data_IF_992451266695
#
_entry.id   IF_992451266695
#
_cell.length_a   1.000
_cell.length_b   1.000
_cell.length_c   1.000
_cell.angle_alpha   90.00
_cell.angle_beta   90.00
_cell.angle_gamma   90.00
#
_symmetry.space_group_name_H-M   'P 1'
#
loop_
_entity.id
_entity.type
_entity.pdbx_description
1 polymer ?
#
# COMPACT_ATOMS: atom_id res chain seq x y z
N UNK A 1 -24.66 -24.67 -20.17
CA UNK A 1 -24.96 -24.28 -18.62
C UNK A 1 -25.19 -23.21 -17.93
N UNK A 2 -26.07 -22.77 -17.80
CA UNK A 2 -26.41 -21.21 -17.25
C UNK A 2 -26.09 -20.92 -15.92
N UNK A 3 -25.07 -20.40 -15.21
CA UNK A 3 -24.33 -19.82 -14.15
C UNK A 3 -25.18 -19.14 -13.44
N UNK A 4 -26.51 -19.56 -13.08
CA UNK A 4 -27.19 -18.32 -12.49
C UNK A 4 -26.78 -18.31 -10.97
N UNK A 5 -26.07 -17.18 -10.63
CA UNK A 5 -25.26 -16.77 -9.72
C UNK A 5 -27.00 -16.44 -8.25
N UNK A 6 -26.62 -17.37 -7.38
CA UNK A 6 -28.22 -16.82 -6.15
C UNK A 6 -28.31 -15.63 -5.95
N UNK A 7 -29.42 -15.19 -5.87
CA UNK A 7 -29.46 -13.64 -5.77
C UNK A 7 -28.60 -13.02 -4.39
N UNK A 8 -28.39 -12.02 -4.30
CA UNK A 8 -27.68 -11.31 -3.22
C UNK A 8 -26.25 -11.60 -2.98
N UNK A 9 -26.15 -11.40 -2.02
CA UNK A 9 -24.42 -11.40 -1.63
C UNK A 9 -23.87 -12.14 -0.14
N UNK A 10 -23.38 -12.83 -0.28
CA UNK A 10 -22.93 -13.98 1.13
C UNK A 10 -23.04 -13.02 1.98
N UNK A 11 -23.78 -13.58 3.23
CA UNK A 11 -23.68 -12.91 4.28
C UNK A 11 -22.53 -12.78 5.32
N UNK A 12 -21.50 -13.72 5.27
CA UNK A 12 -20.41 -13.20 5.62
C UNK A 12 -19.29 -12.39 4.64
N UNK A 13 -20.09 -11.61 3.75
CA UNK A 13 -18.86 -10.90 2.67
C UNK A 13 -19.87 -9.17 3.31
N UNK A 14 -20.96 -9.35 3.33
CA UNK A 14 -22.01 -8.09 4.07
C UNK A 14 -21.65 -7.87 5.63
N UNK A 15 -21.48 -8.57 6.60
CA UNK A 15 -20.93 -8.28 8.08
C UNK A 15 -18.81 -8.29 7.83
N UNK A 16 -19.05 -8.41 6.54
CA UNK A 16 -17.26 -8.08 6.79
C UNK A 16 -17.48 -6.05 6.07
N UNK A 17 -18.12 -6.17 5.22
CA UNK A 17 -18.56 -4.54 4.54
C UNK A 17 -19.10 -3.62 5.82
N UNK A 18 -19.63 -4.01 6.29
CA UNK A 18 -19.89 -3.13 7.83
C UNK A 18 -19.27 -2.97 8.54
N UNK A 19 -17.66 -3.34 8.29
CA UNK A 19 -17.04 -2.98 9.46
C UNK A 19 -16.62 -4.16 10.36
N UNK A 20 -18.15 -4.86 10.74
CA UNK A 20 -18.51 -5.39 12.35
C UNK A 20 -17.43 -6.44 12.62
N UNK A 21 -16.98 -7.44 11.75
CA UNK A 21 -15.87 -8.03 11.69
C UNK A 21 -15.60 -8.58 9.92
N UNK A 22 -13.94 -9.30 10.49
CA UNK A 22 -13.19 -9.92 9.35
C UNK A 22 -14.09 -10.53 8.44
N UNK A 23 -13.50 -11.33 7.61
CA UNK A 23 -14.44 -12.68 7.04
C UNK A 23 -14.47 -13.65 7.16
N UNK A 24 -13.40 -14.26 7.70
CA UNK A 24 -13.49 -15.39 8.84
C UNK A 24 -13.94 -15.37 9.73
N UNK A 25 -13.74 -14.20 10.78
CA UNK A 25 -14.22 -14.07 11.73
C UNK A 25 -15.94 -14.07 11.83
N UNK A 26 -16.49 -13.10 10.76
CA UNK A 26 -18.01 -13.47 10.51
C UNK A 26 -18.71 -14.87 10.28
N UNK A 27 -17.27 -15.12 9.73
CA UNK A 27 -18.08 -17.11 9.34
C UNK A 27 -17.88 -17.85 10.45
N UNK A 28 -16.94 -17.64 11.55
CA UNK A 28 -17.03 -17.97 13.25
C UNK A 28 -17.98 -17.15 14.33
N UNK A 29 -18.63 -16.13 13.84
CA UNK A 29 -19.87 -15.22 14.87
C UNK A 29 -20.79 -16.41 13.90
N UNK A 30 -21.35 -16.70 12.64
CA UNK A 30 -22.10 -17.26 11.97
C UNK A 30 -22.35 -18.77 12.50
N UNK A 31 -21.31 -19.45 12.36
CA UNK A 31 -21.21 -20.76 13.56
C UNK A 31 -21.16 -20.56 14.57
N UNK A 32 -20.91 -19.93 15.38
CA UNK A 32 -21.16 -19.42 16.93
C UNK A 32 -22.68 -19.31 17.14
N UNK A 33 -23.32 -19.57 16.07
CA UNK A 33 -25.17 -19.01 16.00
C UNK A 33 -25.24 -17.46 16.35
N UNK A 34 -24.11 -16.59 16.31
CA UNK A 34 -24.07 -14.84 17.27
C UNK A 34 -24.72 -14.20 15.98
N UNK A 35 -25.55 -14.72 14.76
CA UNK A 35 -26.00 -14.21 13.83
C UNK A 35 -27.59 -14.01 13.79
N UNK A 36 -28.31 -13.28 13.18
CA UNK A 36 -29.70 -13.68 12.80
C UNK A 36 -29.88 -12.73 11.70
N UNK A 37 -30.94 -13.37 10.81
CA UNK A 37 -31.79 -13.04 9.84
C UNK A 37 -32.84 -12.69 9.83
N UNK A 38 -33.54 -11.70 9.34
CA UNK A 38 -35.07 -11.25 9.51
C UNK A 38 -35.53 -11.83 10.77
N UNK A 39 -34.72 -12.25 11.99
CA UNK A 39 -35.01 -13.07 13.39
C UNK A 39 -34.92 -14.10 13.58
N UNK A 40 -34.27 -15.22 12.54
CA UNK A 40 -34.02 -16.23 12.49
C UNK A 40 -32.45 -16.13 12.68
N UNK A 41 -32.05 -17.12 13.80
CA UNK A 41 -30.61 -17.67 13.47
C UNK A 41 -30.32 -18.41 12.53
N UNK A 42 -28.86 -18.00 12.27
CA UNK A 42 -28.15 -18.65 11.21
C UNK A 42 -27.12 -19.52 11.69
N UNK A 43 -26.52 -21.14 10.76
CA UNK A 43 -25.12 -21.29 11.39
C UNK A 43 -24.19 -21.45 9.85
N UNK A 44 -24.75 -20.80 8.56
CA UNK A 44 -24.45 -21.52 7.52
C UNK A 44 -23.83 -20.27 6.84
N UNK A 45 -22.62 -19.59 6.65
CA UNK A 45 -21.86 -18.76 5.66
C UNK A 45 -22.29 -19.18 4.66
N UNK A 46 -22.97 -19.85 3.86
CA UNK A 46 -23.24 -19.81 2.55
C UNK A 46 -24.31 -19.57 2.16
N UNK A 47 -25.40 -18.50 3.18
CA UNK A 47 -26.64 -17.98 2.91
C UNK A 47 -26.17 -16.42 1.91
N UNK A 48 -27.09 -16.80 0.58
CA UNK A 48 -27.01 -15.07 0.22
C UNK A 48 -27.72 -14.24 1.25
N UNK A 49 -27.79 -13.21 1.21
CA UNK A 49 -28.49 -12.11 1.72
C UNK A 49 -29.16 -11.08 0.62
N UNK A 50 -30.26 -10.24 0.39
CA UNK A 50 -30.02 -8.94 0.32
C UNK A 50 -30.52 -8.07 0.67
N UNK A 51 -30.09 -7.06 0.14
CA UNK A 51 -30.60 -5.34 0.73
C UNK A 51 -31.96 -5.19 1.68
N UNK A 52 -32.86 -5.80 1.58
CA UNK A 52 -34.24 -5.87 2.46
C UNK A 52 -33.95 -6.81 3.43
N UNK A 53 -33.07 -7.66 3.61
CA UNK A 53 -32.83 -8.43 4.78
C UNK A 53 -32.44 -8.13 5.89
N UNK A 54 -32.68 -8.17 7.45
CA UNK A 54 -32.37 -7.74 8.35
C UNK A 54 -31.45 -8.23 8.87
N UNK A 55 -29.91 -7.92 9.17
CA UNK A 55 -29.15 -8.97 9.35
C UNK A 55 -28.87 -7.97 11.19
N UNK A 56 -28.83 -9.22 11.44
CA UNK A 56 -28.10 -8.66 13.45
C UNK A 56 -27.14 -9.18 13.60
N UNK A 57 -26.00 -8.98 14.44
CA UNK A 57 -25.19 -9.96 15.11
C UNK A 57 -25.12 -9.01 16.73
N UNK A 58 -25.31 -10.57 17.95
CA UNK A 58 -25.23 -10.28 18.98
C UNK A 58 -26.37 -9.52 19.19
N UNK A 59 -27.68 -9.59 18.21
CA UNK A 59 -28.34 -8.90 18.50
C UNK A 59 -28.77 -7.64 18.05
N UNK A 60 -27.20 -6.72 17.99
CA UNK A 60 -27.53 -5.60 17.38
C UNK A 60 -27.90 -5.54 15.83
N UNK A 61 -28.67 -4.28 15.33
CA UNK A 61 -28.73 -4.68 13.79
C UNK A 61 -27.32 -4.38 13.32
N UNK A 62 -27.03 -4.79 12.14
CA UNK A 62 -26.29 -4.51 11.06
C UNK A 62 -25.84 -3.21 10.68
N UNK A 63 -24.97 -2.28 10.73
CA UNK A 63 -24.50 -0.85 10.45
C UNK A 63 -24.65 -0.93 8.42
N UNK A 64 -25.19 0.08 7.66
CA UNK A 64 -25.19 -0.19 6.25
C UNK A 64 -23.57 0.01 6.03
N UNK A 65 -23.55 -0.85 5.04
CA UNK A 65 -21.79 -0.48 4.62
C UNK A 65 -21.08 0.76 4.10
N UNK A 66 -19.94 1.37 4.82
CA UNK A 66 -19.40 2.59 4.45
C UNK A 66 -19.35 2.88 2.92
N UNK A 67 -19.55 3.74 2.18
CA UNK A 67 -18.55 3.97 0.59
C UNK A 67 -17.23 3.86 0.79
N UNK A 68 -17.01 2.85 -0.99
CA UNK A 68 -15.78 3.05 -0.57
C UNK A 68 -14.86 3.68 -0.68
N UNK A 69 -13.63 3.69 0.10
CA UNK A 69 -12.70 4.41 0.47
C UNK A 69 -11.23 3.66 -0.01
N UNK A 70 -10.01 4.59 -0.24
CA UNK A 70 -8.80 4.23 -0.74
C UNK A 70 -8.06 5.33 0.37
N UNK A 71 -7.02 4.37 0.78
CA UNK A 71 -5.77 5.10 1.35
C UNK A 71 -4.33 5.30 0.78
N UNK A 72 -3.53 6.25 0.46
CA UNK A 72 -2.35 5.62 0.34
C UNK A 72 -1.68 5.44 1.16
N UNK A 73 -0.48 4.36 2.06
CA UNK A 73 0.39 4.43 3.36
C UNK A 73 1.66 4.53 2.69
N UNK A 74 3.06 5.32 3.11
CA UNK A 74 4.11 4.99 3.07
C UNK A 74 4.36 3.63 3.79
N UNK A 75 4.39 2.74 3.05
CA UNK A 75 5.22 1.66 4.39
C UNK A 75 6.58 1.79 4.53
N UNK A 76 6.94 1.73 6.04
CA UNK A 76 8.56 1.66 6.37
C UNK A 76 8.81 0.03 6.29
N UNK A 77 10.70 -0.17 5.91
CA UNK A 77 11.06 -1.49 6.40
C UNK A 77 10.71 -1.63 7.82
N UNK A 78 11.12 -3.27 8.02
CA UNK A 78 10.75 -3.87 9.52
C UNK A 78 9.16 -4.03 9.77
N UNK A 79 8.06 -3.60 8.70
CA UNK A 79 6.65 -4.19 9.15
C UNK A 79 6.15 -5.55 8.24
N UNK A 80 5.35 -6.05 8.58
CA UNK A 80 4.73 -7.47 7.75
C UNK A 80 3.41 -6.96 7.11
N UNK A 81 3.23 -7.39 6.31
CA UNK A 81 1.94 -6.87 5.42
C UNK A 81 1.07 -8.18 5.65
N UNK A 82 0.50 -8.39 7.16
CA UNK A 82 -0.60 -9.37 7.06
C UNK A 82 -1.34 -8.98 8.94
N UNK A 83 -2.61 -9.15 8.49
CA UNK A 83 -3.40 -8.54 9.77
C UNK A 83 -3.34 -9.56 11.13
N UNK A 84 -2.25 -10.58 11.06
CA UNK A 84 -1.42 -11.24 12.55
C UNK A 84 -0.82 -11.88 12.02
N UNK A 85 0.47 -11.77 12.53
CA UNK A 85 1.88 -12.45 12.44
C UNK A 85 2.55 -13.56 13.52
N UNK A 86 2.46 -15.00 12.86
CA UNK A 86 2.61 -16.19 13.62
C UNK A 86 4.02 -16.20 14.57
N UNK A 87 4.95 -15.11 14.27
CA UNK A 87 6.47 -14.98 14.61
C UNK A 87 6.25 -13.49 16.07
N UNK A 88 5.39 -12.75 16.16
CA UNK A 88 4.77 -11.96 16.57
C UNK A 88 5.92 -10.62 16.23
N UNK A 89 5.91 -10.83 15.18
CA UNK A 89 6.48 -9.46 14.62
C UNK A 89 5.43 -8.38 14.13
N UNK A 90 5.94 -7.29 14.32
CA UNK A 90 5.27 -5.60 14.12
C UNK A 90 4.24 -5.49 12.67
N UNK A 91 3.18 -6.10 12.46
CA UNK A 91 2.95 -6.05 11.25
C UNK A 91 2.30 -4.02 10.83
N UNK A 92 1.94 -3.73 9.49
CA UNK A 92 2.19 -2.16 9.31
C UNK A 92 0.58 -2.38 10.28
N UNK A 93 -0.77 -2.96 10.44
CA UNK A 93 -1.61 -2.40 11.00
C UNK A 93 -1.45 -1.58 12.52
N UNK A 94 -0.21 -2.55 12.89
CA UNK A 94 -0.02 -2.05 14.58
C UNK A 94 0.67 -0.66 14.61
N UNK A 95 1.10 -0.07 13.33
CA UNK A 95 1.37 1.44 13.32
C UNK A 95 0.64 2.26 12.27
N UNK A 96 -0.48 1.96 12.32
CA UNK A 96 -1.35 2.57 11.52
C UNK A 96 -1.99 3.61 12.69
N UNK A 97 -2.04 4.88 12.07
CA UNK A 97 -3.23 5.55 12.75
C UNK A 97 -3.99 5.33 13.59
N UNK A 98 -4.76 5.81 14.64
CA UNK A 98 -5.94 4.66 15.72
C UNK A 98 -7.36 5.52 15.04
N UNK A 99 -7.24 6.45 14.08
CA UNK A 99 -8.28 7.68 13.79
C UNK A 99 -8.73 6.78 12.27
N UNK A 100 -8.03 6.42 11.83
CA UNK A 100 -8.56 4.85 10.68
C UNK A 100 -9.57 4.31 10.95
N UNK A 101 -10.68 4.12 10.36
CA UNK A 101 -11.29 2.99 10.16
C UNK A 101 -10.86 1.55 9.67
N UNK A 102 -11.85 0.48 9.95
CA UNK A 102 -11.08 -0.75 9.75
C UNK A 102 -11.00 -0.97 8.02
N UNK A 103 -9.41 -0.65 7.82
CA UNK A 103 -9.18 -1.16 6.09
C UNK A 103 -8.46 -2.95 6.32
N UNK A 104 -7.88 -2.79 4.90
CA UNK A 104 -7.36 -4.03 4.52
C UNK A 104 -6.50 -3.48 3.59
N UNK A 105 -5.35 -4.41 3.36
CA UNK A 105 -4.18 -3.87 1.98
C UNK A 105 -4.65 -4.28 0.56
N UNK A 106 -4.09 -3.45 -0.11
CA UNK A 106 -4.10 -3.75 -1.51
C UNK A 106 -2.85 -4.82 -2.03
N UNK A 107 -2.88 -5.70 -2.11
CA UNK A 107 -1.61 -6.52 -2.15
C UNK A 107 -0.32 -6.48 -0.95
N UNK A 108 0.90 -6.62 -1.22
CA UNK A 108 1.99 -6.94 -0.01
C UNK A 108 2.73 -6.08 -0.39
N UNK A 109 3.83 -5.66 0.74
CA UNK A 109 5.17 -5.39 0.32
C UNK A 109 5.74 -6.15 1.42
N UNK A 110 7.45 -6.64 1.04
CA UNK A 110 8.18 -7.27 2.02
C UNK A 110 8.74 -6.49 2.90
N UNK A 111 8.84 -7.26 4.13
CA UNK A 111 9.85 -7.14 5.62
C UNK A 111 10.13 -5.89 4.81
N UNK A 112 11.51 -6.19 4.15
CA UNK A 112 12.26 -5.17 4.00
C UNK A 112 12.59 -4.24 3.02
N UNK A 113 11.11 -3.98 2.27
CA UNK A 113 10.64 -3.27 0.96
C UNK A 113 9.49 -2.12 1.76
N UNK A 114 9.80 -0.99 1.49
CA UNK A 114 9.11 0.02 1.53
C UNK A 114 8.13 0.96 0.47
N UNK A 115 7.60 2.17 0.47
CA UNK A 115 6.91 2.70 -0.09
C UNK A 115 5.37 2.57 -0.14
N UNK A 116 4.91 2.95 -1.07
CA UNK A 116 3.30 2.84 -1.56
C UNK A 116 2.65 1.53 -1.14
N UNK A 117 2.05 1.45 -0.35
CA UNK A 117 1.07 0.39 0.16
C UNK A 117 -0.33 1.22 0.36
N UNK A 118 -1.58 0.46 -0.92
CA UNK A 118 -2.98 1.35 -0.78
C UNK A 118 -3.58 0.70 0.22
N UNK A 119 -4.93 1.25 1.26
CA UNK A 119 -5.22 0.16 2.22
C UNK A 119 -6.76 0.50 1.43
N UNK A 120 -7.41 -0.02 1.87
CA UNK A 120 -9.61 0.66 1.48
C UNK A 120 -10.33 0.08 2.55
N UNK A 121 -11.34 0.39 3.08
CA UNK A 121 -12.35 -0.37 3.63
C UNK A 121 -13.38 -1.50 2.60
N UNK A 122 -12.82 -1.63 1.38
CA UNK A 122 -13.79 -2.09 0.88
C UNK A 122 -13.09 -3.48 0.17
N UNK A 123 -14.09 -4.32 -0.07
CA UNK A 123 -12.94 -5.81 -0.48
C UNK A 123 -13.43 -6.09 -2.25
N UNK A 124 -14.25 -4.81 -2.66
CA UNK A 124 -14.59 -5.21 -4.48
C UNK A 124 -13.20 -4.14 -5.10
N UNK A 125 -12.86 -3.16 -4.29
CA UNK A 125 -12.10 -2.24 -4.75
C UNK A 125 -10.35 -2.96 -4.44
N UNK A 126 -10.35 -3.41 -3.21
CA UNK A 126 -9.24 -4.23 -2.93
C UNK A 126 -8.98 -5.56 -4.18
N UNK A 127 -10.08 -6.19 -4.98
CA UNK A 127 -9.76 -7.20 -5.61
C UNK A 127 -9.82 -6.79 -6.95
N UNK A 128 -10.58 -5.40 -7.37
CA UNK A 128 -10.38 -4.96 -8.65
C UNK A 128 -8.73 -4.39 -9.03
N UNK A 129 -7.80 -3.49 -8.17
CA UNK A 129 -6.75 -3.80 -7.64
C UNK A 129 -6.01 -5.20 -7.76
N UNK A 130 -5.92 -5.46 -7.09
CA UNK A 130 -5.31 -7.20 -7.35
C UNK A 130 -5.44 -7.86 -8.43
N UNK A 131 -6.59 -7.82 -8.97
CA UNK A 131 -6.97 -8.61 -10.42
C UNK A 131 -5.50 -8.93 -11.32
N UNK A 132 -5.13 -9.69 -11.79
CA UNK A 132 -3.84 -9.96 -12.43
C UNK A 132 -4.00 -9.24 -13.91
N UNK A 133 -5.54 -9.52 -14.72
CA UNK A 133 -6.26 -8.74 -15.99
C UNK A 133 -6.28 -6.94 -15.95
N UNK A 134 -6.01 -6.77 -14.99
CA UNK A 134 -5.51 -5.06 -15.02
C UNK A 134 -4.78 -4.88 -14.91
N UNK A 135 -3.37 -5.63 -15.06
CA UNK A 135 -2.04 -5.40 -15.14
C UNK A 135 -2.04 -4.09 -14.90
N UNK A 136 -2.22 -3.62 -13.48
CA UNK A 136 -1.45 -2.26 -12.72
C UNK A 136 -0.10 -2.19 -12.82
N UNK A 137 0.54 -1.06 -13.19
CA UNK A 137 2.08 -0.84 -13.84
C UNK A 137 2.47 -0.81 -12.00
N UNK A 138 3.32 -1.24 -11.61
CA UNK A 138 3.72 -1.07 -9.97
C UNK A 138 5.03 -0.31 -10.60
N UNK A 139 5.43 1.14 -10.25
CA UNK A 139 6.97 1.60 -10.12
C UNK A 139 7.50 1.09 -8.79
N UNK A 140 8.73 1.48 -8.76
CA UNK A 140 9.59 0.89 -7.72
C UNK A 140 10.82 1.56 -8.13
N UNK A 141 11.72 2.32 -7.37
CA UNK A 141 13.13 2.77 -6.71
C UNK A 141 13.76 2.15 -6.43
N UNK A 142 14.70 1.32 -6.91
CA UNK A 142 15.71 0.18 -6.52
C UNK A 142 17.40 0.95 -6.36
N UNK A 143 17.71 0.95 -5.08
CA UNK A 143 18.91 0.81 -5.09
C UNK A 143 19.60 -0.89 -4.66
N UNK A 144 20.68 -0.92 -5.92
CA UNK A 144 21.28 -1.89 -5.95
C UNK A 144 22.94 -1.64 -5.64
N UNK A 145 23.53 -2.72 -5.81
CA UNK A 145 25.02 -3.05 -5.20
C UNK A 145 25.81 -3.43 -6.52
N UNK A 146 26.35 -2.96 -7.60
CA UNK A 146 27.12 -3.57 -8.39
C UNK A 146 27.68 -2.49 -9.34
N UNK A 147 28.18 -2.92 -10.69
CA UNK A 147 28.59 -1.61 -11.60
C UNK A 147 27.23 -2.18 -12.52
N UNK A 148 26.44 -0.96 -12.50
CA UNK A 148 25.30 -1.34 -13.85
C UNK A 148 25.32 -0.81 -14.92
N UNK A 149 25.70 -1.45 -16.29
CA UNK A 149 25.77 -0.94 -17.59
C UNK A 149 24.26 -1.27 -18.23
N UNK A 150 23.66 -1.03 -19.64
CA UNK A 150 22.89 -1.05 -19.92
C UNK A 150 22.98 -2.49 -20.68
N UNK A 151 23.33 -3.17 -20.90
CA UNK A 151 23.43 -4.18 -21.49
C UNK A 151 23.21 -5.08 -20.37
N UNK A 152 23.68 -4.96 -19.49
CA UNK A 152 23.26 -6.04 -17.80
C UNK A 152 21.66 -5.67 -17.58
N UNK A 153 20.99 -4.72 -18.00
CA UNK A 153 19.71 -4.51 -18.03
C UNK A 153 18.60 -5.34 -19.01
N UNK A 154 19.44 -5.34 -20.25
CA UNK A 154 18.79 -5.57 -20.98
C UNK A 154 18.28 -7.46 -20.93
N UNK A 155 18.40 -7.90 -20.25
CA UNK A 155 17.91 -8.94 -20.14
C UNK A 155 16.62 -9.27 -19.18
N UNK A 156 16.55 -8.28 -18.49
CA UNK A 156 14.91 -7.74 -17.26
C UNK A 156 14.05 -7.20 -18.55
N UNK A 157 14.46 -6.74 -19.66
CA UNK A 157 13.37 -5.78 -20.36
C UNK A 157 13.28 -7.20 -20.96
N UNK A 158 13.79 -7.92 -22.16
CA UNK A 158 13.11 -9.16 -22.41
C UNK A 158 12.33 -10.10 -21.63
N UNK A 159 12.66 -10.48 -20.06
CA UNK A 159 12.15 -11.15 -19.29
C UNK A 159 13.16 -12.13 -19.31
N UNK A 160 13.36 -12.94 -18.18
CA UNK A 160 14.42 -13.60 -17.32
C UNK A 160 13.79 -15.05 -16.55
N UNK A 161 14.18 -16.28 -16.66
CA UNK A 161 14.25 -17.18 -15.87
C UNK A 161 15.15 -17.42 -15.05
N UNK A 162 15.06 -16.89 -13.39
CA UNK A 162 15.43 -17.89 -12.39
C UNK A 162 14.74 -18.81 -11.66
N UNK A 163 16.06 -19.43 -11.14
CA UNK A 163 15.49 -20.82 -9.93
C UNK A 163 14.38 -21.03 -10.12
N UNK A 164 14.00 -21.59 -11.99
CA UNK A 164 13.10 -22.04 -12.40
C UNK A 164 11.70 -21.62 -12.40
N UNK A 165 11.67 -19.96 -11.68
CA UNK A 165 10.70 -19.16 -12.78
C UNK A 165 10.76 -18.29 -13.38
N UNK A 166 10.16 -18.26 -14.83
CA UNK A 166 10.30 -17.14 -15.85
C UNK A 166 9.79 -16.10 -15.05
N UNK A 167 10.01 -14.62 -15.33
CA UNK A 167 9.51 -13.20 -15.13
C UNK A 167 9.12 -12.71 -16.75
N UNK A 168 8.43 -11.89 -16.44
CA UNK A 168 7.81 -11.19 -17.92
C UNK A 168 8.64 -9.87 -18.01
N UNK A 169 8.79 -9.50 -19.15
CA UNK A 169 9.11 -8.33 -19.38
C UNK A 169 9.46 -6.98 -18.09
N UNK A 170 10.39 -6.51 -17.77
CA UNK A 170 10.48 -5.42 -16.44
C UNK A 170 10.50 -3.74 -17.77
N UNK A 171 10.23 -2.79 -17.19
CA UNK A 171 10.40 -1.72 -17.84
C UNK A 171 11.67 -1.17 -16.84
N UNK A 172 12.68 -1.29 -17.37
CA UNK A 172 14.28 -0.69 -16.29
C UNK A 172 14.76 0.44 -16.80
N UNK A 173 15.22 1.65 -16.18
CA UNK A 173 16.18 2.41 -16.41
C UNK A 173 16.96 2.99 -15.11
N UNK A 174 18.41 2.96 -15.56
CA UNK A 174 19.55 3.37 -14.44
C UNK A 174 19.31 5.06 -14.82
N UNK A 175 18.71 5.26 -12.99
CA UNK A 175 18.81 7.19 -12.65
C UNK A 175 20.38 7.17 -13.05
N UNK A 176 21.01 6.64 -11.71
CA UNK A 176 21.85 7.34 -11.25
C UNK A 176 23.27 6.01 -10.70
N UNK A 177 24.63 6.20 -11.47
CA UNK A 177 25.42 4.98 -10.76
C UNK A 177 26.24 6.06 -9.82
N UNK A 178 26.91 5.81 -8.87
CA UNK A 178 27.98 6.15 -7.88
C UNK A 178 28.62 5.29 -7.07
N UNK A 179 30.24 4.81 -7.54
CA UNK A 179 30.65 3.51 -7.41
C UNK A 179 29.87 2.90 -7.65
N UNK A 180 30.22 1.91 -6.58
CA UNK A 180 29.56 0.02 -6.56
C UNK A 180 27.91 0.57 -6.20
N UNK A 181 27.59 1.70 -6.49
CA UNK A 181 25.92 1.55 -5.78
C UNK A 181 25.37 1.80 -7.28
N UNK A 182 24.01 1.87 -7.73
CA UNK A 182 23.08 2.21 -8.46
C UNK A 182 21.90 2.66 -7.93
N UNK A 183 21.24 3.77 -8.41
CA UNK A 183 19.55 3.52 -8.40
C UNK A 183 19.14 3.55 -9.88
N UNK A 184 17.76 2.77 -9.84
CA UNK A 184 16.75 1.97 -11.03
C UNK A 184 15.64 2.31 -10.82
N UNK A 185 15.04 3.02 -11.40
CA UNK A 185 13.06 2.58 -11.88
C UNK A 185 13.03 1.51 -12.45
N UNK A 186 12.45 0.96 -11.96
CA UNK A 186 11.80 -0.52 -12.27
C UNK A 186 10.15 -0.89 -12.36
N UNK A 187 9.40 -1.21 -13.65
CA UNK A 187 8.10 -0.99 -13.32
C UNK A 187 8.08 -2.41 -13.60
N UNK A 188 6.88 -2.85 -12.97
CA UNK A 188 6.65 -4.27 -13.15
C UNK A 188 4.87 -4.48 -13.34
N UNK A 189 4.26 -5.13 -13.52
CA UNK A 189 2.82 -5.83 -14.17
C UNK A 189 2.25 -6.64 -13.69
N UNK A 190 3.35 -7.20 -13.46
CA UNK A 190 3.06 -8.73 -12.52
C UNK A 190 3.20 -8.32 -10.94
N UNK A 191 3.53 -9.37 -10.16
CA UNK A 191 3.51 -9.44 -8.65
C UNK A 191 3.83 -10.55 -7.95
N UNK A 192 5.20 -11.38 -8.78
CA UNK A 192 5.81 -12.68 -7.99
C UNK A 192 6.82 -12.49 -6.50
N UNK A 193 6.87 -13.41 -6.10
CA UNK A 193 7.29 -13.29 -4.33
C UNK A 193 8.50 -12.56 -4.75
N UNK A 194 9.17 -12.06 -4.17
CA UNK A 194 10.81 -11.33 -4.24
C UNK A 194 10.73 -10.43 -5.50
N UNK A 195 10.12 -10.80 -6.61
CA UNK A 195 10.29 -10.54 -7.93
C UNK A 195 11.28 -9.52 -8.48
N UNK A 196 11.23 -8.16 -8.10
CA UNK A 196 11.98 -7.22 -8.46
C UNK A 196 14.38 -7.93 -7.68
N UNK A 197 13.92 -8.31 -6.53
CA UNK A 197 15.31 -8.78 -6.01
C UNK A 197 15.99 -10.12 -6.60
N UNK A 198 14.90 -10.96 -7.16
CA UNK A 198 15.33 -12.53 -7.70
C UNK A 198 15.81 -12.24 -9.32
N UNK A 199 14.99 -11.19 -9.86
CA UNK A 199 15.50 -11.10 -11.21
C UNK A 199 17.13 -9.75 -11.25
N UNK A 200 17.21 -9.01 -9.97
CA UNK A 200 18.19 -8.51 -10.04
C UNK A 200 19.39 -9.29 -9.39
N UNK A 201 18.96 -10.67 -8.62
CA UNK A 201 19.92 -11.59 -8.35
C UNK A 201 20.33 -12.34 -9.71
N UNK A 202 19.57 -12.39 -10.83
CA UNK A 202 19.61 -13.10 -11.74
C UNK A 202 21.04 -12.63 -12.91
N UNK A 203 21.19 -11.21 -12.44
CA UNK A 203 21.80 -10.65 -13.18
C UNK A 203 23.23 -9.88 -12.53
N UNK A 204 23.42 -10.81 -11.11
CA UNK A 204 24.38 -10.70 -10.41
C UNK A 204 24.45 -8.94 -9.64
N UNK A 205 23.37 -8.75 -9.81
CA UNK A 205 23.19 -7.22 -8.78
C UNK A 205 22.09 -7.35 -7.30
N UNK A 206 22.82 -7.26 -6.57
CA UNK A 206 22.34 -7.44 -5.10
C UNK A 206 21.34 -5.81 -4.64
N UNK A 207 19.98 -6.25 -4.25
CA UNK A 207 19.41 -5.59 -3.96
C UNK A 207 19.03 -4.27 -2.75
N UNK A 208 20.43 -3.63 -2.63
CA UNK A 208 20.10 -2.84 -1.09
C UNK A 208 18.82 -2.18 -0.22
N UNK A 209 18.25 -1.54 -1.37
CA UNK A 209 17.17 -0.55 -0.99
C UNK A 209 15.42 -0.68 -1.89
N UNK A 210 14.39 -1.08 -1.61
CA UNK A 210 13.37 -1.46 -2.77
C UNK A 210 12.05 -0.32 -2.04
N UNK A 211 11.80 0.79 -2.69
CA UNK A 211 10.81 1.49 -2.74
C UNK A 211 9.67 1.60 -3.41
N UNK A 212 8.02 1.17 -3.40
CA UNK A 212 7.66 1.30 -4.69
C UNK A 212 6.72 2.65 -4.54
N UNK A 213 7.22 3.18 -5.92
CA UNK A 213 6.80 4.84 -5.70
C UNK A 213 5.40 5.60 -6.64
N UNK A 214 4.65 4.00 -7.15
CA UNK A 214 3.55 3.53 -7.81
C UNK A 214 3.21 2.46 -7.51
N UNK A 215 1.11 2.79 -7.53
CA UNK A 215 0.64 1.73 -8.12
C UNK A 215 -0.68 1.87 -9.17
N UNK A 216 -0.08 1.65 -10.58
CA UNK A 216 -1.11 2.40 -11.06
C UNK A 216 -1.23 3.74 -10.88
N UNK A 217 -2.17 4.65 -11.40
CA UNK A 217 -2.57 5.85 -11.19
C UNK A 217 -1.91 6.52 -9.44
N UNK A 218 -1.55 5.98 -8.80
CA UNK A 218 -1.75 6.30 -7.23
C UNK A 218 0.22 6.44 -7.08
N UNK A 219 0.29 7.66 -6.73
CA UNK A 219 1.85 8.12 -6.42
C UNK A 219 2.09 8.26 -5.31
N UNK A 220 3.65 7.69 -4.55
CA UNK A 220 3.36 7.72 -2.89
C UNK A 220 3.77 9.64 -3.02
N UNK A 221 4.53 10.48 -3.72
CA UNK A 221 4.18 11.37 -3.92
C UNK A 221 5.46 12.56 -2.50
N UNK A 222 4.55 13.28 -1.84
CA UNK A 222 5.92 13.56 -0.93
C UNK A 222 5.45 12.85 0.44
N UNK A 223 4.41 12.08 0.52
CA UNK A 223 4.00 11.14 1.69
C UNK A 223 5.16 10.58 2.82
N UNK A 224 5.20 10.80 3.85
CA UNK A 224 6.72 11.06 4.49
C UNK A 224 6.67 9.00 5.38
N UNK A 225 7.57 8.60 5.47
CA UNK A 225 7.45 6.69 5.93
C UNK A 225 6.39 6.76 6.83
N UNK A 226 5.96 6.00 7.28
CA UNK A 226 4.91 5.57 8.12
C UNK A 226 2.94 6.74 7.97
N UNK A 227 3.38 7.85 7.41
CA UNK A 227 2.30 8.73 6.70
C UNK A 227 0.82 7.73 6.19
N UNK A 228 -0.56 8.29 6.06
CA UNK A 228 -1.39 7.93 5.68
C UNK A 228 -2.17 9.25 5.05
N UNK A 229 -2.59 9.03 3.50
CA UNK A 229 -3.32 10.00 3.59
C UNK A 229 -4.99 9.32 2.07
N UNK A 230 -5.66 9.83 2.89
CA UNK A 230 -6.99 9.59 2.19
C UNK A 230 -7.13 9.99 0.25
N UNK A 231 -7.35 8.90 0.00
CA UNK A 231 -7.53 9.58 -2.04
C UNK A 231 -9.33 9.88 -1.59
N UNK A 232 -9.03 11.68 -2.34
CA UNK A 232 -10.78 11.85 -3.08
C UNK A 232 -11.80 10.81 -3.26
N UNK A 233 -12.63 10.52 -2.94
CA UNK A 233 -13.58 10.04 -3.09
C UNK A 233 -13.60 9.79 -4.61
N UNK A 234 -14.44 10.79 -5.41
CA UNK A 234 -14.13 11.07 -6.79
C UNK A 234 -12.83 10.77 -7.26
N UNK A 235 -11.35 10.94 -7.46
CA UNK A 235 -10.50 10.12 -7.78
C UNK A 235 -10.24 8.82 -7.55
N UNK A 236 -10.62 8.02 -6.61
CA UNK A 236 -10.63 6.58 -6.46
C UNK A 236 -11.99 6.01 -7.19
N UNK A 237 -13.18 6.94 -7.38
CA UNK A 237 -14.49 6.41 -8.66
C UNK A 237 -13.98 6.47 -9.65
N UNK A 238 -13.65 7.44 -10.41
CA UNK A 238 -12.47 8.06 -11.56
C UNK A 238 -11.93 6.81 -12.49
N UNK A 239 -10.88 6.61 -11.44
CA UNK A 239 -9.40 6.13 -11.73
C UNK A 239 -9.90 4.37 -11.62
N UNK A 240 -11.13 4.02 -10.70
CA UNK A 240 -11.56 2.45 -10.94
C UNK A 240 -12.50 2.13 -11.56
N UNK A 241 -13.30 3.22 -12.30
CA UNK A 241 -14.55 2.85 -12.71
C UNK A 241 -16.18 2.00 -11.85
N UNK A 242 -16.16 3.28 -11.17
CA UNK A 242 -17.02 2.66 -9.91
C UNK A 242 -18.29 2.73 -10.57
N UNK A 243 -18.48 3.97 -11.06
CA UNK A 243 -19.59 4.59 -11.85
C UNK A 243 -20.30 3.52 -12.40
N UNK A 244 -19.68 2.81 -13.14
CA UNK A 244 -20.27 2.09 -14.40
C UNK A 244 -21.64 0.98 -13.96
N UNK A 245 -21.65 0.66 -12.52
CA UNK A 245 -22.34 -0.98 -12.68
C UNK A 245 -23.28 -0.17 -11.70
N UNK A 246 -23.21 0.93 -10.33
CA UNK A 246 -24.24 1.80 -9.49
C UNK A 246 -25.27 2.87 -9.78
N UNK A 247 -24.73 3.34 -10.75
CA UNK A 247 -25.58 4.75 -10.81
C UNK A 247 -27.09 4.94 -11.34
N UNK A 248 -27.14 3.83 -12.68
CA UNK A 248 -28.40 4.02 -13.32
C UNK A 248 -29.75 3.18 -12.61
N UNK A 249 -29.22 3.30 -11.48
CA UNK A 249 -30.99 2.70 -10.20
C UNK A 249 -30.87 3.52 -8.98
N UNK A 250 -30.21 4.63 -8.84
CA UNK A 250 -30.32 5.81 -7.48
C UNK A 250 -30.35 6.83 -8.45
N UNK A 251 -30.24 7.56 -9.51
CA UNK A 251 -30.54 8.94 -9.78
C UNK A 251 -31.78 9.00 -10.48
N UNK A 252 -32.93 8.09 -10.75
CA UNK A 252 -34.15 8.01 -11.23
C UNK A 252 -35.04 8.42 -9.67
N UNK A 253 -34.87 7.73 -8.68
CA UNK A 253 -35.79 7.93 -7.59
C UNK A 253 -35.20 9.72 -6.89
N UNK A 254 -33.96 9.86 -6.91
CA UNK A 254 -33.93 11.74 -6.64
C UNK A 254 -33.92 12.39 -7.32
N UNK A 255 -35.19 12.62 -8.64
CA UNK A 255 -36.25 13.64 -9.04
C UNK A 255 -37.00 13.78 -8.36
N UNK A 256 -37.08 14.27 -6.91
CA UNK A 256 -38.47 15.32 -6.38
C UNK A 256 -38.97 16.29 -7.32
N UNK A 257 -39.89 16.59 -6.96
CA UNK A 257 -40.68 17.14 -8.50
C UNK A 257 -40.54 18.78 -8.09
N UNK A 258 -39.91 20.23 -8.52
CA UNK A 258 -39.74 21.18 -8.52
C UNK A 258 -40.73 21.98 -7.78
N UNK A 259 -40.92 22.40 -6.43
CA UNK A 259 -41.73 23.13 -5.45
C UNK A 259 -41.76 24.38 -6.14
N UNK A 260 -43.25 25.20 -6.42
CA UNK A 260 -43.32 26.61 -6.96
C UNK A 260 -42.74 27.58 -6.21
N UNK A 261 -41.84 28.04 -6.93
CA UNK A 261 -41.13 29.51 -7.01
C UNK A 261 -41.51 31.05 -6.58
N UNK A 262 -41.49 31.06 -5.02
CA UNK A 262 -42.22 32.22 -4.34
C UNK A 262 -41.36 33.65 -5.54
N UNK A 263 -42.04 34.07 -5.96
CA UNK A 263 -41.70 35.13 -6.99
C UNK A 263 -41.26 36.48 -5.46
N UNK A 264 -40.03 37.18 -5.66
CA UNK A 264 -39.55 38.09 -4.94
C UNK A 264 -40.50 39.29 -5.56
N UNK A 265 -41.14 40.23 -4.58
CA UNK A 265 -41.58 41.69 -5.09
C UNK A 265 -40.30 42.34 -5.33
N UNK A 266 -40.13 42.94 -6.47
CA UNK A 266 -39.57 44.45 -6.66
C UNK A 266 -39.75 45.62 -5.61
N UNK A 267 -38.78 46.19 -4.84
CA UNK A 267 -38.90 47.09 -3.93
C UNK A 267 -39.38 48.84 -4.95
N UNK A 268 -40.18 49.24 -4.85
CA UNK A 268 -40.20 50.97 -5.63
C UNK A 268 -39.22 51.53 -5.11
N UNK A 269 -38.81 52.25 -6.04
CA UNK A 269 -38.02 54.10 -5.34
C UNK A 269 -39.07 54.86 -5.61
N UNK A 270 -38.74 55.85 -5.34
CA UNK A 270 -39.68 57.32 -5.23
C UNK A 270 -39.16 58.33 -4.61
N UNK A 271 -38.23 59.36 -5.20
CA UNK A 271 -38.57 60.25 -4.81
C UNK A 271 -39.43 61.37 -3.99
N UNK A 272 -38.43 62.58 -3.45
CA UNK A 272 -38.53 63.82 -3.88
C UNK A 272 -38.98 64.46 -2.84
N UNK A 273 -38.05 65.47 -1.76
CA UNK A 273 -38.33 66.66 -1.04
C UNK A 273 -39.70 67.54 -0.44
N UNK A 274 -39.72 68.49 -0.55
CA UNK A 274 -38.56 69.45 0.00
C UNK A 274 -38.86 70.35 1.54
N UNK A 275 -37.82 70.99 1.50
CA UNK A 275 -37.80 72.57 3.14
C UNK A 275 -36.21 72.40 3.01
N UNK A 276 -35.85 74.17 2.61
CA UNK A 276 -34.85 74.93 2.94
C UNK A 276 -34.83 75.48 3.52
N UNK A 277 -33.69 76.61 4.26
CA UNK A 277 -32.60 77.22 3.83
C UNK A 277 -31.84 77.62 4.73
N UNK A 278 -30.33 77.89 3.76
CA UNK A 278 -28.84 78.25 4.64
C UNK A 278 -27.75 78.09 3.88
N UNK A 279 -26.99 79.08 3.36
CA UNK A 279 -25.55 78.88 2.84
C UNK A 279 -24.81 79.98 3.16
N UNK A 280 -23.42 80.57 2.79
CA UNK A 280 -22.47 80.07 1.66
C UNK A 280 -21.14 79.81 2.04
N UNK A 281 -20.31 79.38 0.90
CA UNK A 281 -18.71 79.29 0.88
C UNK A 281 -18.02 80.84 0.40
N UNK A 282 -16.85 81.23 0.23
CA UNK A 282 -16.17 80.33 -0.95
C UNK A 282 -14.53 79.89 -0.42
N UNK A 283 -13.60 79.50 -1.22
CA UNK A 283 -13.70 78.60 -2.75
C UNK A 283 -11.82 78.90 -2.93
N UNK A 284 -11.50 78.03 -4.36
CA UNK A 284 -10.17 78.10 -5.28
C UNK A 284 -8.83 77.69 -4.50
N UNK A 285 -7.64 77.16 -5.00
CA UNK A 285 -7.76 76.67 -6.15
C UNK A 285 -6.18 75.74 -6.54
N UNK A 286 -6.06 74.63 -7.39
CA UNK A 286 -4.90 74.44 -8.04
C UNK A 286 -3.31 73.67 -7.48
N UNK A 287 -2.46 73.22 -8.04
CA UNK A 287 -1.31 72.51 -8.05
C UNK A 287 -0.41 70.84 -7.69
N UNK A 288 -0.09 70.90 -8.42
CA UNK A 288 0.37 69.60 -8.50
C UNK A 288 2.24 69.31 -8.10
N UNK A 289 3.03 69.27 -7.61
CA UNK A 289 3.55 67.60 -7.98
C UNK A 289 4.12 66.58 -7.23
N UNK A 290 4.50 65.41 -7.52
CA UNK A 290 5.16 64.33 -7.96
C UNK A 290 5.97 63.83 -6.10
N UNK A 291 6.71 62.91 -6.31
CA UNK A 291 7.17 61.36 -5.85
C UNK A 291 9.06 61.67 -5.94
N UNK A 292 9.67 60.80 -5.01
CA UNK A 292 9.60 59.72 -5.25
C UNK A 292 10.43 58.90 -3.87
N UNK A 293 10.56 57.27 -3.90
CA UNK A 293 10.77 56.18 -3.00
C UNK A 293 12.56 56.26 -3.32
N UNK A 294 13.27 55.58 -2.25
CA UNK A 294 14.32 55.69 -2.46
C UNK A 294 14.55 53.86 -2.50
N UNK A 295 15.69 52.79 -2.86
CA UNK A 295 15.64 51.65 -3.03
C UNK A 295 16.95 50.89 -2.75
N UNK A 296 17.15 49.70 -3.44
CA UNK A 296 18.27 48.99 -2.96
C UNK A 296 19.25 49.57 -3.73
N UNK A 297 20.64 48.99 -3.73
CA UNK A 297 21.38 48.37 -4.85
C UNK A 297 21.29 47.40 -4.97
N UNK A 298 22.17 47.23 -5.72
CA UNK A 298 23.00 45.56 -6.21
C UNK A 298 24.34 45.00 -6.70
N UNK A 299 24.42 44.11 -7.06
CA UNK A 299 25.55 43.03 -7.88
C UNK A 299 26.15 43.49 -8.79
N UNK A 300 28.12 43.15 -8.48
CA UNK A 300 28.74 43.10 -9.58
C UNK A 300 30.17 42.37 -9.33
N UNK A 301 30.63 41.30 -10.12
CA UNK A 301 31.57 40.77 -10.37
C UNK A 301 32.97 41.02 -10.90
N UNK A 302 34.31 40.37 -10.22
CA UNK A 302 35.44 40.34 -11.09
C UNK A 302 36.14 41.54 -10.62
N UNK A 303 37.56 41.20 -10.08
CA UNK A 303 38.44 39.80 -10.46
C UNK A 303 39.68 39.87 -9.53
N UNK A 304 41.11 39.62 -9.54
CA UNK A 304 42.30 39.06 -9.14
C UNK A 304 42.87 39.49 -7.56
N UNK A 305 43.92 38.08 -7.52
CA UNK A 305 44.21 37.50 -6.44
C UNK A 305 45.54 39.08 -6.52
N UNK A 306 46.38 38.79 -4.75
CA UNK A 306 47.43 37.98 -5.44
C UNK A 306 47.53 37.21 -3.34
N UNK A 307 49.02 36.97 -3.37
CA UNK A 307 49.09 35.64 -2.25
C UNK A 307 49.81 35.98 -1.20
N UNK A 308 50.43 35.02 -0.68
CA UNK A 308 50.74 35.51 0.97
C UNK A 308 50.75 35.08 2.51
N UNK A 309 50.50 33.83 3.19
CA UNK A 309 51.07 33.76 4.36
C UNK A 309 50.80 34.94 5.56
N UNK A 310 51.46 33.95 6.35
CA UNK A 310 51.35 34.56 8.49
C UNK A 310 50.04 34.66 9.06
N UNK A 311 49.31 33.47 9.49
CA UNK A 311 49.98 34.01 11.11
C UNK A 311 49.15 32.95 11.95
N UNK A 312 49.95 31.78 12.94
CA UNK A 312 50.20 31.31 13.26
C UNK A 312 49.12 30.20 14.43
N UNK A 313 49.37 29.28 14.76
CA UNK A 313 48.95 28.00 15.97
C UNK A 313 49.51 28.56 17.11
N UNK A 314 48.36 27.89 17.95
CA UNK A 314 48.61 28.39 19.76
C UNK A 314 48.99 26.84 20.25
N UNK A 315 50.11 26.73 20.98
CA UNK A 315 50.33 25.21 21.76
C UNK A 315 49.33 24.89 22.79
N UNK A 316 49.67 23.19 22.86
CA UNK A 316 48.36 22.80 24.00
C UNK A 316 49.03 21.59 25.27
N UNK A 317 48.77 21.04 26.02
CA UNK A 317 49.15 20.55 26.66
C UNK A 317 48.29 21.07 28.19
N UNK A 318 48.76 20.42 29.60
CA UNK A 318 48.35 18.97 29.54
C UNK A 318 47.54 17.73 30.25
N UNK A 319 47.86 16.34 30.55
CA UNK A 319 47.38 15.62 30.54
C UNK A 319 47.36 15.48 32.10
N UNK A 320 46.17 14.76 32.97
CA UNK A 320 45.62 13.75 33.99
C UNK A 320 44.41 13.10 34.02
N UNK A 321 44.32 12.26 34.26
CA UNK A 321 45.20 10.95 34.43
C UNK A 321 43.97 9.65 35.31
N UNK A 322 44.60 8.58 35.14
CA UNK A 322 44.00 7.30 35.61
C UNK A 322 43.53 7.18 37.58
N UNK A 323 42.74 6.84 37.64
CA UNK A 323 42.45 5.56 38.78
C UNK A 323 42.25 4.01 38.28
N UNK A 324 42.94 3.16 38.76
CA UNK A 324 42.61 1.83 38.44
C UNK A 324 41.25 1.38 39.31
N UNK A 325 40.94 -0.16 39.02
CA UNK A 325 39.72 -0.85 39.92
C UNK A 325 40.34 -0.93 41.26
N UNK A 326 39.82 -1.84 41.73
CA UNK A 326 39.79 -3.23 41.59
C UNK A 326 37.73 -4.27 42.14
N UNK A 327 37.57 -4.98 41.26
CA UNK A 327 36.72 -5.77 41.66
C UNK A 327 36.10 -7.20 41.39
N UNK A 328 36.25 -8.10 41.60
CA UNK A 328 35.28 -9.66 40.75
C UNK A 328 35.16 -10.63 41.89
N UNK A 329 33.99 -11.12 42.15
CA UNK A 329 34.05 -12.06 41.83
C UNK A 329 33.87 -13.56 41.08
N UNK A 330 34.99 -14.58 40.65
CA UNK A 330 34.57 -15.83 41.81
C UNK A 330 33.18 -16.47 41.83
N UNK A 331 33.05 -17.32 40.77
CA UNK A 331 32.76 -18.84 40.60
C UNK A 331 32.60 -19.28 41.55
N UNK A 332 31.17 -20.09 41.64
CA UNK A 332 31.44 -21.18 42.32
C UNK A 332 30.84 -22.24 40.71
N UNK A 333 31.23 -23.68 41.90
CA UNK A 333 31.20 -24.67 40.72
C UNK A 333 30.44 -26.07 41.50
N UNK A 334 29.46 -26.46 41.41
CA UNK A 334 29.03 -27.78 41.72
C UNK A 334 27.96 -28.26 40.65
N UNK A 335 28.12 -29.76 39.54
CA UNK A 335 29.27 -30.89 40.01
C UNK A 335 28.25 -31.91 40.19
N UNK A 336 28.94 -33.22 39.92
CA UNK A 336 27.92 -34.07 39.61
C UNK A 336 27.45 -34.55 37.77
N UNK A 337 27.20 -35.74 37.44
CA UNK A 337 28.07 -37.10 36.93
C UNK A 337 28.10 -37.52 35.84
N UNK A 338 28.80 -38.66 35.48
CA UNK A 338 28.60 -39.60 34.57
C UNK A 338 28.78 -40.58 34.60
N UNK A 339 27.98 -41.81 34.00
CA UNK A 339 28.21 -43.20 33.98
C UNK A 339 28.39 -43.12 32.05
N UNK A 340 29.68 -44.80 32.26
CA UNK A 340 29.77 -45.01 31.21
C UNK A 340 29.03 -46.20 31.06
N UNK A 341 29.00 -47.19 29.94
CA UNK A 341 28.49 -48.22 29.67
C UNK A 341 26.93 -48.64 29.03
N UNK A 342 26.66 -49.76 28.66
CA UNK A 342 27.14 -50.66 27.85
C UNK A 342 26.36 -50.94 26.96
N UNK A 343 26.44 -51.66 25.40
CA UNK A 343 25.88 -52.38 24.72
C UNK A 343 25.57 -54.10 25.01
N UNK A 344 25.34 -54.81 24.45
CA UNK A 344 24.46 -54.47 23.18
C UNK A 344 23.10 -55.45 23.04
N UNK A 345 22.33 -55.28 21.98
CA UNK A 345 21.56 -56.89 21.43
C UNK A 345 20.68 -56.59 20.25
N UNK A 346 20.57 -57.45 19.51
CA UNK A 346 19.64 -57.58 18.03
C UNK A 346 18.06 -58.01 18.63
N UNK A 347 17.31 -57.78 17.83
CA UNK A 347 15.98 -58.94 18.09
C UNK A 347 15.22 -58.20 16.68
N UNK A 348 14.51 -59.09 15.45
CA UNK A 348 14.45 -58.68 14.65
C UNK A 348 12.45 -58.38 14.19
N UNK A 349 12.07 -58.30 12.77
CA UNK A 349 10.84 -58.18 12.39
C UNK A 349 10.51 -57.38 11.10
N UNK A 350 11.13 -58.25 9.84
CA UNK A 350 9.75 -58.47 9.11
C UNK A 350 9.20 -57.18 7.65
N UNK A 351 9.61 -57.45 6.77
CA UNK A 351 9.50 -56.63 5.49
C UNK A 351 7.91 -56.92 4.84
N UNK A 352 7.68 -56.77 3.48
CA UNK A 352 8.83 -56.70 2.73
C UNK A 352 7.92 -55.88 1.53
N UNK A 353 8.72 -55.28 0.36
CA UNK A 353 8.53 -54.68 -0.74
C UNK A 353 8.28 -55.60 -2.07
N UNK A 354 7.42 -55.20 -2.88
CA UNK A 354 7.50 -56.04 -4.20
C UNK A 354 8.25 -55.35 -5.23
N UNK A 355 8.43 -56.50 -5.82
CA UNK A 355 9.99 -56.03 -7.15
C UNK A 355 9.19 -55.89 -8.03
N UNK A 356 10.27 -55.11 -9.21
CA UNK A 356 10.12 -55.20 -10.97
C UNK A 356 9.69 -56.67 -11.67
N UNK A 357 9.43 -57.12 -12.38
CA UNK A 357 9.66 -57.79 -13.42
C UNK A 357 8.39 -58.09 -15.18
N UNK A 358 8.74 -58.75 -15.81
CA UNK A 358 9.51 -57.88 -17.38
C UNK A 358 8.24 -58.05 -18.42
N UNK A 359 9.14 -58.17 -19.76
CA UNK A 359 8.72 -57.96 -20.74
C UNK A 359 7.55 -59.02 -21.19
N UNK A 360 6.41 -58.64 -22.75
CA UNK A 360 6.18 -59.17 -23.37
C UNK A 360 5.30 -58.62 -24.31
N UNK A 361 5.81 -58.82 -25.48
CA UNK A 361 4.74 -58.72 -26.91
C UNK A 361 4.93 -60.31 -27.70
N UNK A 362 4.04 -60.60 -28.56
CA UNK A 362 4.06 -59.29 -30.30
C UNK A 362 2.94 -59.82 -30.45
N UNK A 363 2.40 -59.03 -31.69
CA UNK A 363 1.12 -58.99 -32.63
C UNK A 363 -0.01 -58.21 -32.54
N UNK A 364 -0.53 -57.54 -33.37
CA UNK A 364 -0.15 -57.85 -34.98
C UNK A 364 -1.52 -57.02 -35.79
N UNK A 365 -1.04 -55.57 -36.35
CA UNK A 365 -1.87 -55.34 -37.72
C UNK A 365 -3.13 -54.69 -37.67
N UNK A 366 -3.31 -54.26 -38.93
CA UNK A 366 -3.74 -52.84 -38.68
C UNK A 366 -5.00 -52.13 -39.49
N UNK A 367 -5.50 -50.88 -39.61
CA UNK A 367 -6.35 -49.64 -40.48
C UNK A 367 -7.87 -50.73 -39.99
N UNK A 368 -8.72 -49.65 -40.91
CA UNK A 368 -8.42 -48.20 -42.15
C UNK A 368 -8.59 -47.17 -41.84
N UNK A 369 -8.21 -45.96 -42.64
CA UNK A 369 -8.96 -44.69 -42.60
C UNK A 369 -9.90 -44.58 -43.77
N UNK A 370 -10.95 -43.94 -43.84
CA UNK A 370 -11.91 -43.12 -44.86
C UNK A 370 -12.99 -42.66 -43.96
N UNK A 371 -13.45 -41.70 -44.57
CA UNK A 371 -13.20 -40.53 -45.58
C UNK A 371 -13.07 -39.19 -45.36
#
# INVERSE_FOLDING_TARGET
MTKDTPQGDRIAKIIARSGRASRREAEKLIAEGRVTVNGAQIDSPALNVTPRDRITVDGQPLAAAEPPRLWLYHKPAGLVTTTRDEQGRDTIFDKLPEDLPRVMSVGRLDLNSEGLLLLTNDGEVKRKLELPSTGWLRKYRVRVNGKVTEEILEPLRKGITHEGVTYQPMIVSLDRQQGANAWLTVGLREGKNREIRRAMEAINLTVNRLIRTSYGPFLLGQLKPGEVEEVRRKVVRDQLGLDAEGMAAMEEETEKPAGPRLRRKPRKSAFGGPGQPGRPKPAEDSGKPARPRRGKPASAELSTRPDASDRPAKPGRPARGKPAGPGKPARAASGSDRPRGDGPKRGPGTGPRPARKPDGKPGGRPGPKRS
#
